data_IF_894396026838
#
_entry.id   IF_894396026838
#
_cell.length_a   1.000
_cell.length_b   1.000
_cell.length_c   1.000
_cell.angle_alpha   90.00
_cell.angle_beta   90.00
_cell.angle_gamma   90.00
#
_symmetry.space_group_name_H-M   'P 1'
#
loop_
_entity.id
_entity.type
_entity.pdbx_description
1 polymer ?
#
# COMPACT_ATOMS: atom_id res chain seq x y z
N UNK A 1 -26.46 21.96 8.41
CA UNK A 1 -25.91 20.93 9.22
C UNK A 1 -24.40 20.68 8.63
N UNK A 2 -23.56 20.98 8.83
CA UNK A 2 -22.28 20.15 8.72
C UNK A 2 -22.34 18.74 8.90
N UNK A 3 -21.98 17.95 8.09
CA UNK A 3 -22.47 16.54 8.20
C UNK A 3 -20.77 16.01 9.21
N UNK A 4 -20.66 15.23 9.83
CA UNK A 4 -19.49 14.70 10.71
C UNK A 4 -18.58 14.07 9.73
N UNK A 5 -17.11 14.33 9.64
CA UNK A 5 -15.70 13.43 9.45
C UNK A 5 -16.65 12.19 9.21
N UNK A 6 -16.52 11.45 8.18
CA UNK A 6 -16.93 10.27 8.04
C UNK A 6 -15.55 9.61 8.94
N UNK A 7 -16.16 8.81 10.08
CA UNK A 7 -15.11 8.38 10.83
C UNK A 7 -14.27 7.19 10.38
N UNK A 8 -12.69 6.69 10.36
CA UNK A 8 -12.19 6.45 9.88
C UNK A 8 -12.05 4.60 10.64
N UNK A 9 -13.37 4.18 10.03
CA UNK A 9 -14.03 2.58 10.82
C UNK A 9 -13.29 1.56 9.67
N UNK A 10 -13.01 1.90 8.89
CA UNK A 10 -12.91 0.89 7.20
C UNK A 10 -11.74 -0.62 7.74
N UNK A 11 -10.73 0.04 8.06
CA UNK A 11 -10.00 -0.78 8.48
C UNK A 11 -9.75 -0.92 9.95
N UNK A 12 -11.14 -1.26 10.79
CA UNK A 12 -11.07 -1.57 11.87
C UNK A 12 -12.61 -2.35 12.34
N UNK A 13 -13.44 -2.14 10.97
CA UNK A 13 -14.30 -2.84 10.58
C UNK A 13 -14.53 -4.49 11.09
N UNK A 14 -15.77 -5.17 11.62
CA UNK A 14 -15.48 -6.54 11.75
C UNK A 14 -15.19 -7.26 10.03
N UNK A 15 -15.42 -6.90 9.20
CA UNK A 15 -15.99 -7.56 8.02
C UNK A 15 -14.64 -7.44 7.03
N UNK A 16 -13.63 -6.27 7.66
CA UNK A 16 -12.34 -5.99 7.04
C UNK A 16 -11.00 -7.07 7.57
N UNK A 17 -11.44 -6.90 9.29
CA UNK A 17 -10.60 -7.62 10.00
C UNK A 17 -11.12 -9.93 9.98
N UNK A 18 -12.54 -10.32 9.48
CA UNK A 18 -12.95 -11.01 8.76
C UNK A 18 -12.20 -11.66 7.83
N UNK A 19 -11.96 -10.44 6.46
CA UNK A 19 -11.17 -11.29 5.30
C UNK A 19 -9.84 -11.14 5.56
N UNK A 20 -9.40 -10.60 6.69
CA UNK A 20 -7.88 -10.26 7.17
C UNK A 20 -7.30 -12.22 7.41
N UNK A 21 -8.37 -12.47 8.15
CA UNK A 21 -8.18 -13.68 8.75
C UNK A 21 -8.27 -14.83 7.38
N UNK A 22 -9.29 -14.36 6.96
CA UNK A 22 -9.59 -15.30 5.81
C UNK A 22 -8.25 -15.84 4.39
N UNK A 23 -7.53 -14.09 4.80
CA UNK A 23 -6.46 -14.60 3.69
C UNK A 23 -5.32 -14.77 4.80
N UNK A 24 -4.89 -15.52 5.96
CA UNK A 24 -3.71 -15.57 6.29
C UNK A 24 -3.26 -14.34 6.81
N UNK A 25 -3.64 -12.91 6.62
CA UNK A 25 -3.14 -11.92 6.86
C UNK A 25 -2.96 -11.60 7.89
N UNK A 26 -1.95 -10.95 8.87
CA UNK A 26 -1.98 -10.15 10.52
C UNK A 26 -2.29 -8.98 10.00
N UNK A 27 -3.21 -8.30 10.86
CA UNK A 27 -3.73 -6.79 10.59
C UNK A 27 -2.19 -5.87 11.67
N UNK A 28 -2.01 -5.21 11.37
CA UNK A 28 -0.86 -4.13 12.41
C UNK A 28 -1.48 -3.27 12.35
N UNK A 29 -2.04 -2.67 13.04
CA UNK A 29 -2.48 -0.94 13.39
C UNK A 29 -1.24 -0.61 14.65
N UNK A 30 -0.85 0.84 13.98
CA UNK A 30 -0.21 1.91 14.86
C UNK A 30 -0.51 2.03 15.72
N UNK A 31 -0.43 2.12 17.17
CA UNK A 31 -0.87 3.13 18.09
C UNK A 31 -0.89 4.65 18.05
N UNK A 32 -1.87 4.95 19.09
CA UNK A 32 -2.11 6.02 18.56
C UNK A 32 -1.42 7.32 18.64
N UNK A 33 -0.61 8.32 17.85
CA UNK A 33 0.45 9.08 18.15
C UNK A 33 1.52 8.31 18.08
N UNK A 34 1.89 6.92 17.38
CA UNK A 34 3.45 6.51 16.49
C UNK A 34 2.44 6.76 15.05
N UNK A 35 2.85 7.41 14.30
CA UNK A 35 2.95 7.85 12.72
C UNK A 35 3.85 7.73 11.77
N UNK A 36 5.04 7.03 12.48
CA UNK A 36 6.21 6.32 11.94
C UNK A 36 5.75 5.49 10.40
N UNK A 37 5.11 4.28 10.99
CA UNK A 37 4.17 3.51 10.61
C UNK A 37 3.46 3.86 8.95
N UNK A 38 2.45 4.97 9.19
CA UNK A 38 2.28 5.47 8.21
C UNK A 38 3.10 6.69 6.98
N UNK A 39 3.90 6.87 7.85
CA UNK A 39 4.65 8.28 7.18
C UNK A 39 5.32 7.78 5.64
N UNK A 40 5.51 6.68 5.48
CA UNK A 40 5.96 6.36 3.93
C UNK A 40 4.76 6.24 2.92
N UNK A 41 3.61 5.73 3.42
CA UNK A 41 2.57 5.51 2.91
C UNK A 41 2.00 7.20 2.41
N UNK A 42 1.99 7.73 3.73
CA UNK A 42 1.25 9.22 3.51
C UNK A 42 2.25 10.04 2.14
N UNK A 43 3.55 9.90 2.31
CA UNK A 43 4.35 10.28 1.54
C UNK A 43 4.07 9.85 0.10
N UNK A 44 3.79 8.87 -0.21
CA UNK A 44 3.43 8.06 -1.19
C UNK A 44 1.92 8.78 -1.98
N UNK A 45 1.24 8.95 -1.13
CA UNK A 45 -0.44 9.36 -1.16
C UNK A 45 -0.21 10.91 -1.71
N UNK A 46 1.00 11.48 -1.00
CA UNK A 46 1.09 13.30 -1.73
C UNK A 46 1.44 13.36 -3.03
N UNK A 47 2.57 12.40 -2.72
CA UNK A 47 3.56 12.41 -3.98
C UNK A 47 1.89 11.71 -5.46
N UNK A 48 1.59 10.86 -5.24
CA UNK A 48 0.11 10.09 -6.11
C UNK A 48 -0.75 11.32 -6.31
N UNK A 49 -1.05 11.88 -5.66
CA UNK A 49 -2.13 13.11 -5.37
C UNK A 49 -1.57 14.12 -6.87
N UNK A 50 0.07 14.68 -6.28
CA UNK A 50 0.35 15.74 -7.31
C UNK A 50 0.54 15.19 -8.50
N UNK A 51 0.91 14.75 -8.61
CA UNK A 51 1.32 13.97 -10.14
C UNK A 51 0.54 13.22 -10.97
N UNK A 52 -0.48 12.27 -10.16
CA UNK A 52 -1.37 11.78 -10.93
C UNK A 52 -3.03 12.95 -10.96
N UNK A 53 -3.38 13.00 -9.72
CA UNK A 53 -4.89 13.81 -9.94
C UNK A 53 -4.64 15.42 -9.96
N UNK A 54 -3.32 16.07 -9.47
CA UNK A 54 -3.69 17.44 -9.80
C UNK A 54 -2.79 17.57 -10.68
N UNK A 55 -1.78 17.21 -11.36
CA UNK A 55 -0.79 17.41 -12.58
C UNK A 55 -1.94 17.92 -13.55
N UNK A 56 -1.54 19.06 -14.17
CA UNK A 56 -2.03 19.55 -15.13
C UNK A 56 -1.72 19.36 -16.86
N UNK A 57 -0.84 17.96 -16.47
CA UNK A 57 -0.68 17.58 -17.77
C UNK A 57 -1.29 16.29 -17.83
N UNK A 58 -1.69 15.84 -16.79
CA UNK A 58 -2.35 14.58 -16.39
C UNK A 58 -4.26 14.41 -16.43
N UNK A 59 -4.16 15.80 -15.73
CA UNK A 59 -5.76 16.12 -15.47
C UNK A 59 -6.63 16.58 -16.91
N UNK A 60 -7.60 16.20 -17.31
CA UNK A 60 -7.94 16.91 -18.54
C UNK A 60 -7.92 18.19 -18.35
N UNK A 61 -8.66 19.12 -19.07
CA UNK A 61 -9.12 20.55 -19.10
C UNK A 61 -10.85 20.36 -18.82
N UNK A 62 -10.58 20.74 -17.30
CA UNK A 62 -12.07 21.37 -16.91
C UNK A 62 -11.93 20.01 -15.98
N UNK A 63 -11.05 19.17 -15.76
CA UNK A 63 -11.28 18.22 -14.47
C UNK A 63 -11.50 17.06 -15.04
N UNK A 64 -11.69 16.27 -13.91
CA UNK A 64 -12.18 14.52 -14.43
C UNK A 64 -13.64 14.55 -14.59
N UNK A 65 -14.43 13.72 -15.95
CA UNK A 65 -15.48 14.06 -16.53
C UNK A 65 -16.25 12.71 -15.36
N UNK A 66 -15.79 11.71 -15.18
CA UNK A 66 -15.84 10.45 -14.27
C UNK A 66 -15.25 10.20 -13.71
N UNK A 67 -16.06 9.49 -12.47
CA UNK A 67 -15.04 8.12 -11.85
C UNK A 67 -14.04 7.29 -12.63
N UNK A 68 -14.55 6.54 -13.78
CA UNK A 68 -13.90 6.00 -14.53
C UNK A 68 -12.63 6.68 -15.42
N UNK A 69 -13.03 7.76 -15.89
CA UNK A 69 -11.73 8.36 -16.09
C UNK A 69 -10.38 8.44 -15.24
N UNK A 70 -10.65 8.75 -13.65
CA UNK A 70 -10.17 8.41 -12.66
C UNK A 70 -9.45 7.34 -12.06
N UNK A 71 -10.32 6.19 -12.92
CA UNK A 71 -9.79 4.78 -12.36
C UNK A 71 -8.57 4.19 -13.81
N UNK A 72 -9.12 5.30 -15.23
CA UNK A 72 -8.23 4.36 -15.90
C UNK A 72 -6.76 5.16 -15.76
N UNK A 73 -6.79 6.27 -15.24
CA UNK A 73 -5.75 7.52 -15.34
C UNK A 73 -4.62 6.99 -13.76
N UNK A 74 -5.32 6.22 -12.63
CA UNK A 74 -4.94 6.03 -11.67
C UNK A 74 -4.31 4.67 -12.33
N UNK A 75 -4.40 3.42 -12.90
CA UNK A 75 -4.30 2.09 -13.87
C UNK A 75 -3.17 2.67 -14.25
N UNK A 76 -3.03 3.56 -15.16
CA UNK A 76 -1.83 3.76 -15.95
C UNK A 76 -0.52 4.50 -15.05
N UNK A 77 -0.61 5.22 -13.88
CA UNK A 77 0.46 6.04 -13.26
C UNK A 77 0.64 4.57 -12.22
N UNK A 78 -0.41 3.72 -11.66
CA UNK A 78 0.56 2.35 -11.46
C UNK A 78 1.31 1.85 -11.82
N UNK A 79 0.69 1.69 -13.31
CA UNK A 79 1.63 1.08 -13.94
C UNK A 79 2.87 1.50 -14.47
N UNK A 80 3.17 2.91 -14.82
CA UNK A 80 4.59 3.54 -14.93
C UNK A 80 5.04 4.10 -13.60
N UNK A 81 4.29 3.99 -12.55
CA UNK A 81 5.27 3.74 -11.03
C UNK A 81 6.46 3.03 -10.92
N UNK A 82 5.56 1.62 -11.14
CA UNK A 82 6.00 0.33 -10.98
C UNK A 82 6.93 -0.39 -11.50
N UNK A 83 6.34 -0.30 -12.93
CA UNK A 83 7.26 -0.70 -14.19
C UNK A 83 8.60 0.13 -14.93
N UNK A 84 8.53 1.87 -14.80
CA UNK A 84 9.22 2.55 -15.55
C UNK A 84 9.49 3.98 -15.02
N UNK A 85 9.39 3.86 -13.55
CA UNK A 85 9.63 5.21 -12.59
C UNK A 85 11.15 4.43 -12.55
N UNK A 86 12.02 5.55 -12.79
CA UNK A 86 13.53 5.28 -11.80
C UNK A 86 13.31 6.30 -10.59
N UNK A 87 14.05 5.44 -9.61
CA UNK A 87 13.84 5.97 -8.41
C UNK A 87 15.47 5.95 -6.84
N UNK A 88 16.03 7.16 -7.36
CA UNK A 88 16.94 7.36 -7.02
C UNK A 88 17.16 6.77 -5.53
N UNK A 89 16.41 6.81 -4.58
CA UNK A 89 16.98 6.27 -3.32
C UNK A 89 17.11 4.58 -3.21
N UNK A 90 16.71 4.01 -4.74
CA UNK A 90 16.39 2.52 -4.86
C UNK A 90 17.39 2.48 -5.42
N UNK A 91 18.75 2.76 -5.86
CA UNK A 91 19.56 2.51 -6.83
C UNK A 91 19.32 3.40 -8.74
N UNK A 92 18.35 4.17 -8.59
CA UNK A 92 17.70 4.40 -10.13
C UNK A 92 17.37 2.89 -11.03
N UNK A 93 16.38 1.88 -10.05
CA UNK A 93 16.02 1.27 -11.00
C UNK A 93 14.45 1.36 -10.77
N UNK A 94 13.66 0.60 -11.56
CA UNK A 94 12.11 0.44 -11.41
C UNK A 94 11.83 -0.15 -10.01
N UNK A 95 10.73 0.22 -9.26
CA UNK A 95 10.24 -0.71 -8.29
C UNK A 95 10.01 -1.80 -8.03
N UNK A 96 9.27 -2.79 -9.07
CA UNK A 96 9.24 -3.91 -9.59
C UNK A 96 10.77 -4.62 -9.73
N UNK A 97 11.36 -4.12 -10.00
CA UNK A 97 12.97 -4.68 -10.34
C UNK A 97 13.60 -4.67 -8.80
N UNK A 98 13.44 -4.03 -7.89
CA UNK A 98 13.91 -3.82 -6.56
C UNK A 98 13.24 -5.56 -5.60
N UNK A 99 11.86 -5.07 -6.07
CA UNK A 99 10.89 -6.08 -5.36
C UNK A 99 10.80 -7.40 -5.80
N UNK A 100 11.51 -7.85 -7.07
CA UNK A 100 12.13 -9.16 -7.88
C UNK A 100 13.73 -9.36 -7.21
N UNK A 101 14.53 -8.13 -6.80
CA UNK A 101 15.74 -8.57 -6.12
C UNK A 101 16.09 -9.06 -4.82
N UNK A 102 14.63 -8.19 -4.46
CA UNK A 102 14.13 -8.43 -2.78
C UNK A 102 13.59 -9.94 -2.71
N UNK A 103 12.51 -10.49 -3.42
CA UNK A 103 12.10 -11.57 -3.69
C UNK A 103 12.99 -12.97 -3.68
N UNK A 104 14.11 -12.48 -4.54
CA UNK A 104 15.43 -13.66 -4.59
C UNK A 104 15.78 -13.99 -3.90
N UNK A 105 16.26 -12.69 -3.04
CA UNK A 105 17.45 -12.69 -1.96
C UNK A 105 16.88 -13.75 -0.86
N UNK A 106 15.36 -13.09 -0.46
CA UNK A 106 14.01 -14.05 0.48
C UNK A 106 13.71 -15.31 0.18
N UNK A 107 14.02 -15.70 -1.12
CA UNK A 107 13.56 -17.00 -1.49
C UNK A 107 15.00 -17.77 -1.20
N UNK A 108 16.50 -17.31 -1.28
CA UNK A 108 17.94 -18.12 -0.60
C UNK A 108 17.64 -17.92 0.91
N UNK A 109 17.14 -17.09 1.16
CA UNK A 109 17.02 -17.20 2.91
C UNK A 109 15.96 -17.34 3.50
N UNK A 110 15.41 -18.44 2.85
CA UNK A 110 13.88 -19.21 2.91
C UNK A 110 13.96 -19.67 4.51
N UNK A 111 12.81 -19.10 5.19
CA UNK A 111 12.58 -18.97 6.36
C UNK A 111 12.88 -20.78 7.21
N UNK A 112 13.80 -21.25 7.84
CA UNK A 112 14.24 -22.23 8.62
C UNK A 112 12.65 -22.77 8.75
N UNK A 113 11.86 -23.67 8.36
CA UNK A 113 11.51 -24.16 8.98
C UNK A 113 12.08 -24.47 11.31
N UNK A 114 11.30 -23.34 11.70
CA UNK A 114 11.45 -23.75 13.03
C UNK A 114 10.15 -24.65 13.64
N UNK A 115 10.21 -25.89 13.17
CA UNK A 115 9.81 -26.69 13.65
C UNK A 115 9.12 -26.10 14.99
N UNK A 116 8.22 -25.68 15.27
CA UNK A 116 7.70 -25.27 16.80
C UNK A 116 7.02 -27.00 17.38
N UNK A 117 7.72 -27.03 18.50
CA UNK A 117 7.38 -28.70 18.91
C UNK A 117 6.13 -28.60 19.26
N UNK A 118 5.15 -29.33 18.64
CA UNK A 118 4.10 -29.49 19.73
C UNK A 118 3.57 -29.57 21.17
N UNK A 119 4.16 -29.07 22.18
CA UNK A 119 3.78 -29.49 23.59
C UNK A 119 4.36 -28.45 24.29
N UNK A 120 3.02 -27.42 24.94
CA UNK A 120 3.14 -27.34 26.73
C UNK A 120 2.18 -26.01 26.55
N UNK A 121 1.09 -26.14 27.26
CA UNK A 121 0.58 -26.76 28.10
C UNK A 121 -1.14 -26.01 28.32
N UNK A 122 -1.87 -27.04 28.95
CA UNK A 122 -2.79 -26.66 29.74
C UNK A 122 -2.81 -25.74 31.07
N UNK A 123 -3.39 -24.57 31.24
CA UNK A 123 -4.22 -24.24 32.89
C UNK A 123 -4.91 -22.96 32.55
#
# INVERSE_FOLDING_TARGET
MLQRPVERRQYRAIRYTERLVEADVVASVGSKGDSYDNAMTEAFNSLFKAECIRNPVMRPKGGWASIRDVEITVTEYVDWFNHRRLHGEIGLIPPIELEALHRASANTAGYAQENVPAGAGTN
#
